data_IF_817695878696
#
_entry.id   IF_817695878696
#
_cell.length_a   1.000
_cell.length_b   1.000
_cell.length_c   1.000
_cell.angle_alpha   90.00
_cell.angle_beta   90.00
_cell.angle_gamma   90.00
#
_symmetry.space_group_name_H-M   'P 1'
#
loop_
_entity.id
_entity.type
_entity.pdbx_description
1 polymer ?
#
# COMPACT_ATOMS: atom_id res chain seq x y z
N UNK A 1 -13.39 37.42 12.89
CA UNK A 1 -14.12 37.00 11.79
C UNK A 1 -12.92 36.27 11.11
N UNK A 2 -11.74 36.38 10.80
CA UNK A 2 -10.87 35.64 10.19
C UNK A 2 -10.28 34.46 10.92
N UNK A 3 -10.36 34.64 12.08
CA UNK A 3 -9.50 33.55 13.10
C UNK A 3 -10.53 32.07 12.79
N UNK A 4 -12.17 32.46 12.92
CA UNK A 4 -13.09 31.36 12.94
C UNK A 4 -12.54 30.83 11.67
N UNK A 5 -12.52 31.54 10.33
CA UNK A 5 -12.48 30.86 9.06
C UNK A 5 -11.21 29.86 9.00
N UNK A 6 -10.12 30.29 9.33
CA UNK A 6 -8.81 29.76 9.43
C UNK A 6 -9.03 28.36 10.42
N UNK A 7 -9.54 28.77 11.52
CA UNK A 7 -9.92 27.08 12.31
C UNK A 7 -10.72 26.63 11.84
N UNK A 8 -11.80 26.56 11.12
CA UNK A 8 -12.54 25.97 9.90
C UNK A 8 -11.93 25.07 9.49
N UNK A 9 -11.16 25.96 8.23
CA UNK A 9 -10.09 25.41 7.59
C UNK A 9 -8.87 24.31 8.09
N UNK A 10 -8.37 24.72 9.52
CA UNK A 10 -7.67 23.64 10.12
C UNK A 10 -8.06 22.49 10.40
N UNK A 11 -9.52 23.08 10.86
CA UNK A 11 -10.59 21.81 11.62
C UNK A 11 -11.28 21.44 10.44
N UNK A 12 -10.95 21.45 9.29
CA UNK A 12 -11.41 19.83 8.14
C UNK A 12 -10.36 19.37 7.90
N UNK A 13 -9.16 20.10 8.19
CA UNK A 13 -7.64 19.12 7.48
C UNK A 13 -7.18 19.34 6.11
N UNK A 14 -6.93 18.74 5.52
CA UNK A 14 -6.47 18.87 3.96
C UNK A 14 -6.26 17.00 3.94
N UNK A 15 -6.76 16.80 2.89
CA UNK A 15 -6.95 15.41 2.11
C UNK A 15 -5.90 15.02 1.75
N UNK A 16 -4.53 14.17 2.23
CA UNK A 16 -3.40 13.74 2.01
C UNK A 16 -4.01 12.12 1.31
N UNK A 17 -3.29 12.03 -0.58
CA UNK A 17 -3.41 11.16 -1.28
C UNK A 17 -2.64 9.54 -0.59
N UNK A 18 -3.45 9.14 0.41
CA UNK A 18 -2.43 7.75 0.49
C UNK A 18 -3.35 6.34 0.74
N UNK A 19 -2.75 5.71 0.29
CA UNK A 19 -3.68 4.10 -0.39
C UNK A 19 -4.47 3.76 1.28
N UNK A 20 -5.62 3.25 0.94
CA UNK A 20 -6.23 2.86 2.21
C UNK A 20 -6.17 1.88 2.97
N UNK A 21 -5.00 1.03 2.82
CA UNK A 21 -3.99 0.53 3.47
C UNK A 21 -2.92 1.11 4.55
N UNK A 22 -2.82 2.30 4.55
CA UNK A 22 -1.82 2.80 5.58
C UNK A 22 -2.39 3.82 5.89
N UNK A 23 -2.06 3.78 7.42
CA UNK A 23 -2.62 4.65 8.39
C UNK A 23 -1.24 5.26 8.74
N UNK A 24 -1.23 7.37 9.05
CA UNK A 24 -0.44 7.93 9.37
C UNK A 24 -0.57 8.13 11.08
N UNK A 25 0.54 8.27 11.77
CA UNK A 25 0.80 8.10 13.30
C UNK A 25 2.00 9.00 13.57
N UNK A 26 2.17 9.46 14.85
CA UNK A 26 3.13 10.55 15.69
C UNK A 26 3.37 11.66 14.40
N UNK A 27 2.44 12.33 13.57
CA UNK A 27 2.82 13.16 12.87
C UNK A 27 3.32 14.31 13.73
N UNK A 28 4.54 15.15 12.75
CA UNK A 28 5.22 16.16 13.08
C UNK A 28 5.00 16.89 12.07
N UNK A 29 5.42 18.59 12.21
CA UNK A 29 5.12 19.68 10.82
C UNK A 29 6.11 20.43 11.48
N UNK A 30 6.75 20.52 10.19
CA UNK A 30 8.16 21.57 9.72
C UNK A 30 7.72 22.61 9.21
N UNK A 31 7.57 24.31 9.81
CA UNK A 31 7.07 24.88 8.57
C UNK A 31 8.54 25.43 8.63
N UNK A 32 8.48 25.55 7.16
CA UNK A 32 9.58 26.23 6.07
C UNK A 32 9.25 27.28 5.63
N UNK A 33 9.96 28.07 4.67
CA UNK A 33 9.68 29.93 4.44
C UNK A 33 8.46 29.67 3.12
N UNK A 34 8.64 28.46 2.49
CA UNK A 34 7.21 28.06 1.40
C UNK A 34 6.53 27.14 1.14
N UNK A 35 6.71 25.65 2.43
CA UNK A 35 6.47 24.84 2.40
C UNK A 35 6.74 24.10 3.78
N UNK A 36 5.42 22.85 3.72
CA UNK A 36 5.13 22.47 5.37
C UNK A 36 6.21 21.06 5.22
N UNK A 37 6.94 20.43 5.94
CA UNK A 37 7.15 19.08 5.67
C UNK A 37 6.27 18.62 6.93
N UNK A 38 5.93 17.37 6.46
CA UNK A 38 5.19 16.34 7.35
C UNK A 38 5.92 15.35 7.54
N UNK A 39 6.40 14.92 8.85
CA UNK A 39 7.20 13.68 9.47
C UNK A 39 6.00 12.84 9.64
N UNK A 40 6.20 11.56 9.42
CA UNK A 40 5.00 10.81 10.30
C UNK A 40 5.58 8.98 9.92
N UNK A 41 5.22 8.47 11.00
CA UNK A 41 5.16 7.12 10.97
C UNK A 41 4.17 6.64 10.22
N UNK A 42 4.30 5.46 9.29
CA UNK A 42 3.31 4.73 8.22
C UNK A 42 3.10 3.18 9.06
N UNK A 43 1.94 3.02 9.50
CA UNK A 43 1.16 1.71 10.07
C UNK A 43 0.53 1.13 9.06
N UNK A 44 1.22 -0.23 8.30
CA UNK A 44 -0.28 -0.97 7.61
C UNK A 44 -1.28 -1.52 8.46
N UNK A 45 -2.02 -1.46 7.99
CA UNK A 45 -3.53 -2.31 8.23
C UNK A 45 -3.37 -3.81 7.66
N UNK A 46 -2.88 -4.92 7.97
CA UNK A 46 -2.69 -6.01 7.76
C UNK A 46 -3.66 -6.32 6.89
N UNK A 47 -4.97 -6.11 7.72
CA UNK A 47 -6.18 -7.11 7.21
C UNK A 47 -6.37 -6.45 5.73
N UNK A 48 -6.76 -5.18 5.63
CA UNK A 48 -6.80 -4.66 4.37
C UNK A 48 -5.87 -4.70 3.49
N UNK A 49 -4.67 -4.78 4.03
CA UNK A 49 -3.68 -5.45 2.53
C UNK A 49 -3.77 -6.44 2.54
N UNK A 50 -3.94 -7.75 2.98
CA UNK A 50 -4.09 -9.23 2.63
C UNK A 50 -5.51 -9.16 2.01
N UNK A 51 -6.39 -7.98 2.05
CA UNK A 51 -7.49 -8.30 1.17
C UNK A 51 -7.12 -7.62 -0.21
N UNK A 52 -6.81 -7.03 -0.05
CA UNK A 52 -6.09 -5.84 -1.41
C UNK A 52 -5.23 -7.00 -2.16
N UNK A 53 -4.43 -7.65 -1.48
CA UNK A 53 -3.45 -8.86 -2.08
C UNK A 53 -4.50 -9.85 -2.40
N UNK A 54 -5.18 -10.69 -1.99
CA UNK A 54 -6.00 -11.72 -2.46
C UNK A 54 -6.94 -10.94 -3.27
N UNK A 55 -7.03 -9.71 -3.35
CA UNK A 55 -8.08 -9.14 -4.80
C UNK A 55 -7.46 -9.04 -5.89
N UNK A 56 -6.14 -8.71 -5.65
CA UNK A 56 -5.23 -8.48 -7.00
C UNK A 56 -4.32 -9.92 -7.44
N UNK A 57 -4.27 -10.86 -6.29
CA UNK A 57 -3.72 -12.32 -6.95
C UNK A 57 -4.54 -13.02 -7.99
N UNK A 58 -5.99 -13.56 -7.08
CA UNK A 58 -7.03 -13.94 -7.75
C UNK A 58 -8.09 -13.09 -8.51
N UNK A 59 -8.08 -11.91 -8.76
CA UNK A 59 -8.99 -11.19 -9.70
C UNK A 59 -8.11 -10.69 -10.74
N UNK A 60 -6.88 -10.76 -10.87
CA UNK A 60 -5.25 -10.99 -12.18
C UNK A 60 -6.13 -11.91 -13.30
N UNK A 61 -5.83 -11.00 -14.25
CA UNK A 61 -5.99 -11.71 -15.55
C UNK A 61 -5.30 -13.34 -15.14
N UNK A 62 -6.05 -14.26 -15.18
CA UNK A 62 -6.03 -15.57 -15.07
C UNK A 62 -4.51 -15.64 -16.06
N UNK A 63 -3.24 -15.79 -15.16
CA UNK A 63 -2.29 -16.95 -15.50
C UNK A 63 -2.97 -18.14 -16.64
N UNK A 64 -3.24 -18.20 -17.27
CA UNK A 64 -3.95 -19.70 -18.14
C UNK A 64 -2.68 -19.69 -18.67
N UNK A 65 -1.32 -19.55 -18.08
CA UNK A 65 -0.13 -20.69 -19.05
C UNK A 65 -0.83 -21.85 -18.36
N UNK A 66 -0.99 -22.90 -19.49
CA UNK A 66 -1.28 -24.40 -18.85
C UNK A 66 -0.29 -24.58 -18.19
N UNK A 67 -0.55 -24.92 -17.38
CA UNK A 67 0.40 -25.71 -15.98
C UNK A 67 0.46 -27.02 -16.85
N UNK A 68 0.61 -27.47 -17.43
CA UNK A 68 1.04 -28.51 -18.31
C UNK A 68 2.16 -28.39 -18.62
N UNK A 69 2.92 -29.14 -18.54
CA UNK A 69 4.70 -29.49 -19.73
C UNK A 69 6.06 -28.61 -19.18
N UNK A 70 5.99 -27.60 -18.43
CA UNK A 70 7.03 -26.84 -18.06
C UNK A 70 7.97 -27.62 -16.83
N UNK A 71 6.95 -27.89 -15.64
CA UNK A 71 7.19 -28.40 -14.22
C UNK A 71 7.31 -30.14 -13.88
N UNK A 72 7.32 -30.56 -15.05
CA UNK A 72 7.82 -31.82 -15.41
C UNK A 72 8.90 -31.89 -16.22
N UNK A 73 10.11 -30.91 -16.01
CA UNK A 73 11.23 -31.14 -16.00
C UNK A 73 11.94 -32.10 -14.68
N UNK A 74 13.05 -32.72 -15.12
CA UNK A 74 14.40 -33.06 -14.11
C UNK A 74 13.96 -33.50 -12.95
N UNK A 75 12.88 -34.29 -12.84
CA UNK A 75 13.31 -35.26 -11.55
C UNK A 75 12.84 -36.78 -11.80
N UNK A 76 12.54 -36.94 -12.51
CA UNK A 76 12.97 -38.54 -13.02
C UNK A 76 13.68 -39.13 -13.72
N UNK A 77 14.60 -40.10 -12.91
CA UNK A 77 15.86 -40.40 -13.89
C UNK A 77 17.28 -40.31 -14.05
N UNK A 78 17.49 -39.90 -12.74
CA UNK A 78 19.22 -40.37 -12.78
C UNK A 78 19.59 -41.63 -12.12
N UNK A 79 19.84 -42.22 -12.75
CA UNK A 79 20.38 -44.30 -12.54
C UNK A 79 20.79 -44.73 -13.19
N UNK A 80 22.69 -44.12 -12.97
CA UNK A 80 23.58 -45.29 -14.21
C UNK A 80 23.08 -46.91 -13.42
N UNK A 81 24.00 -47.95 -14.35
CA UNK A 81 25.35 -48.22 -14.67
C UNK A 81 25.24 -47.97 -16.24
#
# INVERSE_FOLDING_TARGET
MIQNMINEMLANGFPLPLPHVLRLQNVALEVLTRRVLVRTDVAVDEKRLSRLAARTLFNGPTFSAPIETIAIRNFAHSTFP
#
